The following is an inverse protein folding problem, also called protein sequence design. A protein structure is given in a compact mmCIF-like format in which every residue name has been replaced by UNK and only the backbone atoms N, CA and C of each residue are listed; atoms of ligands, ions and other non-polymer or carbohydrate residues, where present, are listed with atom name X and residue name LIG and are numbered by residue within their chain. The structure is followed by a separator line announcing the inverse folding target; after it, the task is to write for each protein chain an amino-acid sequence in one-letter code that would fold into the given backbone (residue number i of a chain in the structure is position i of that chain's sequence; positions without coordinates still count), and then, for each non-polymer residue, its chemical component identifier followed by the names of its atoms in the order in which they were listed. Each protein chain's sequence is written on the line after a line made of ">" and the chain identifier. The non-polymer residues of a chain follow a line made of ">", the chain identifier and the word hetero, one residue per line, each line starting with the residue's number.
data_IF_122916024089
#
_entry.id   IF_122916024089
#
_cell.length_a   1.000
_cell.length_b   1.000
_cell.length_c   1.000
_cell.angle_alpha   90.00
_cell.angle_beta   90.00
_cell.angle_gamma   90.00
#
_symmetry.space_group_name_H-M   'P 1'
#
loop_
_entity.id
_entity.type
_entity.pdbx_description
1 polymer ?
#
# COMPACT_ATOMS: atom_id res chain seq x y z
N UNK A 1 10.87 15.17 -0.68
CA UNK A 1 11.87 15.41 -0.56
C UNK A 1 13.19 14.92 0.94
N UNK A 2 13.83 13.96 0.52
CA UNK A 2 14.08 13.02 2.15
C UNK A 2 14.46 13.75 3.09
N UNK A 3 14.86 15.42 3.01
CA UNK A 3 15.81 16.39 3.99
C UNK A 3 14.97 17.39 4.26
N UNK A 4 13.83 17.97 3.99
CA UNK A 4 13.36 18.89 4.38
C UNK A 4 12.03 18.51 4.78
N UNK A 5 11.47 17.54 5.59
CA UNK A 5 10.40 16.88 6.46
C UNK A 5 9.11 17.94 5.48
N UNK A 6 8.71 18.14 4.46
CA UNK A 6 7.77 18.51 3.46
C UNK A 6 6.72 16.94 3.15
N UNK A 7 6.37 16.26 3.52
CA UNK A 7 5.44 15.47 2.63
C UNK A 7 4.89 16.15 1.67
N UNK A 8 5.95 15.96 0.57
CA UNK A 8 4.95 16.16 -0.65
C UNK A 8 4.02 15.07 -0.61
N UNK A 9 2.75 14.70 0.25
CA UNK A 9 1.71 13.64 -0.21
C UNK A 9 1.30 14.42 -1.33
N UNK A 10 1.74 13.91 -2.66
CA UNK A 10 1.08 13.64 -3.72
C UNK A 10 -0.54 13.35 -3.92
N UNK A 11 -1.26 14.47 -3.65
CA UNK A 11 -2.61 14.30 -3.21
C UNK A 11 -3.63 14.33 -4.32
N UNK A 12 -2.59 13.97 -5.38
CA UNK A 12 -3.46 13.06 -6.81
C UNK A 12 -3.82 11.77 -6.74
N UNK A 13 -3.11 10.88 -5.62
CA UNK A 13 -3.52 9.29 -5.67
C UNK A 13 -4.95 9.96 -5.28
N UNK A 14 -5.83 8.85 -5.60
CA UNK A 14 -7.43 8.65 -5.10
C UNK A 14 -7.59 8.59 -3.67
N UNK A 15 -8.61 9.43 -3.04
CA UNK A 15 -8.81 10.15 -1.96
C UNK A 15 -8.69 9.05 -0.68
N UNK A 16 -9.42 7.82 -1.62
CA UNK A 16 -9.54 6.54 -0.18
C UNK A 16 -7.98 6.18 -0.18
N UNK A 17 -6.89 6.44 -1.08
CA UNK A 17 -5.28 5.90 -0.47
C UNK A 17 -4.47 6.93 0.45
N UNK A 18 -5.36 8.01 0.54
CA UNK A 18 -4.54 9.42 1.39
C UNK A 18 -4.42 8.81 2.66
N UNK A 19 -5.26 8.20 3.36
CA UNK A 19 -5.17 7.93 5.12
C UNK A 19 -3.77 7.20 5.40
N UNK A 20 -3.58 6.11 4.34
CA UNK A 20 -2.81 5.45 4.91
C UNK A 20 -1.10 5.98 4.30
N UNK A 21 -1.11 6.17 2.83
CA UNK A 21 -0.43 7.15 2.30
C UNK A 21 0.31 8.15 3.45
N UNK A 22 -0.69 8.97 3.74
CA UNK A 22 0.17 9.78 4.99
C UNK A 22 0.39 8.94 6.59
N UNK A 23 -0.13 7.90 6.72
CA UNK A 23 0.61 7.15 7.71
C UNK A 23 2.28 6.86 7.57
N UNK A 24 2.13 6.18 6.22
CA UNK A 24 3.31 5.82 5.41
C UNK A 24 4.81 6.86 5.89
N UNK A 25 4.28 7.72 5.29
CA UNK A 25 4.78 9.34 5.63
C UNK A 25 5.62 9.54 6.78
N UNK A 26 4.45 9.59 7.60
CA UNK A 26 4.40 9.67 8.88
C UNK A 26 5.45 9.00 9.63
N UNK A 27 5.32 7.40 9.20
CA UNK A 27 5.85 6.84 9.97
C UNK A 27 8.13 7.00 9.19
N UNK A 28 7.93 6.76 8.08
CA UNK A 28 9.24 7.64 7.92
C UNK A 28 10.03 9.04 8.74
N UNK A 29 8.82 10.13 8.32
CA UNK A 29 9.23 11.47 9.20
C UNK A 29 9.70 11.10 10.96
N UNK A 30 9.12 9.73 11.31
CA UNK A 30 9.49 9.44 13.10
C UNK A 30 10.64 8.58 12.93
N UNK A 31 11.13 8.43 11.64
CA UNK A 31 12.70 7.34 11.40
C UNK A 31 12.54 5.96 10.61
N UNK A 32 11.60 5.49 10.79
CA UNK A 32 11.34 4.56 9.89
C UNK A 32 11.86 4.23 8.80
N UNK A 33 13.15 4.51 8.01
CA UNK A 33 13.69 4.67 6.90
C UNK A 33 13.69 3.86 5.62
N UNK A 34 13.19 2.14 6.06
CA UNK A 34 13.07 1.14 5.30
C UNK A 34 11.52 1.33 4.65
N UNK A 35 11.10 1.05 3.97
CA UNK A 35 9.59 1.12 3.43
C UNK A 35 9.27 -0.04 3.76
N UNK A 36 9.55 -1.54 4.28
CA UNK A 36 8.59 -2.32 5.03
C UNK A 36 8.62 -2.08 6.32
N UNK A 37 9.32 -1.58 7.18
CA UNK A 37 9.06 -0.78 8.43
C UNK A 37 8.17 0.52 8.61
N UNK A 38 8.39 1.29 7.30
CA UNK A 38 7.22 2.17 7.53
C UNK A 38 5.88 1.81 6.93
N UNK A 39 5.67 0.96 5.83
CA UNK A 39 4.82 0.28 4.98
C UNK A 39 4.00 -0.56 6.92
N UNK A 40 4.18 -1.28 7.51
CA UNK A 40 4.20 -1.97 9.18
C UNK A 40 3.80 -1.14 10.17
N UNK A 41 4.20 -0.02 10.27
CA UNK A 41 4.09 0.90 11.38
C UNK A 41 2.68 1.72 10.74
N UNK A 42 2.88 2.11 9.71
CA UNK A 42 1.32 2.91 8.52
C UNK A 42 0.48 2.17 8.59
N UNK A 43 0.50 1.35 8.71
CA UNK A 43 -0.62 0.29 8.89
C UNK A 43 -0.78 -0.24 10.04
N UNK A 44 -0.26 -0.48 11.46
CA UNK A 44 -0.95 -0.77 12.54
C UNK A 44 -1.39 1.17 12.96
N UNK A 45 -0.64 2.39 12.56
CA UNK A 45 -1.14 3.40 13.02
C UNK A 45 -2.47 3.83 12.27
N UNK A 46 -2.77 3.48 10.98
CA UNK A 46 -4.08 3.94 10.60
C UNK A 46 -5.13 2.73 10.70
N UNK A 47 -4.56 1.21 11.17
CA UNK A 47 -5.97 0.14 11.55
C UNK A 47 -6.24 0.63 13.01
N UNK A 48 -5.68 1.48 13.81
CA UNK A 48 -5.47 2.13 15.22
C UNK A 48 -6.21 3.12 15.49
N UNK A 49 -6.78 3.60 14.20
CA UNK A 49 -7.77 5.40 14.36
C UNK A 49 -9.03 4.42 14.64
N UNK A 50 -10.12 5.75 15.20
CA UNK A 50 -11.16 5.63 15.39
C UNK A 50 -12.17 5.56 13.87
N UNK A 51 -11.33 6.25 12.79
CA UNK A 51 -11.84 6.67 11.49
C UNK A 51 -11.84 6.23 10.60
N UNK A 52 -13.15 5.31 9.94
CA UNK A 52 -13.02 4.25 9.19
C UNK A 52 -12.68 4.43 7.90
N UNK A 53 -11.98 5.87 7.36
CA UNK A 53 -11.51 5.88 6.11
C UNK A 53 -9.97 5.15 6.61
N UNK A 54 -9.27 5.82 7.70
CA UNK A 54 -7.82 5.39 7.66
C UNK A 54 -8.03 4.07 7.82
N UNK A 55 -8.88 2.92 8.57
CA UNK A 55 -8.66 1.48 8.34
C UNK A 55 -9.08 0.82 6.83
N UNK A 56 -10.18 1.15 6.18
CA UNK A 56 -10.39 1.27 4.76
C UNK A 56 -9.22 1.38 4.06
N UNK A 57 -8.77 2.22 4.22
CA UNK A 57 -7.42 3.06 3.34
C UNK A 57 -6.45 1.76 3.07
N UNK A 58 -5.83 1.65 4.75
CA UNK A 58 -4.84 0.38 4.97
C UNK A 58 -5.13 -0.95 4.70
N UNK A 59 -6.44 -1.08 4.92
CA UNK A 59 -7.15 -2.63 4.48
C UNK A 59 -6.89 -3.02 3.04
N UNK A 60 -7.41 -1.72 2.15
CA UNK A 60 -7.48 -2.02 0.93
C UNK A 60 -6.41 -1.92 0.09
N UNK A 61 -4.80 -0.89 0.99
CA UNK A 61 -3.54 -1.24 0.35
C UNK A 61 -3.02 -2.86 0.76
N UNK A 62 -3.38 -2.98 1.88
CA UNK A 62 -2.74 -4.73 2.04
C UNK A 62 -3.57 -5.27 1.22
N UNK A 63 -5.13 -5.46 1.09
CA UNK A 63 -5.38 -6.39 0.22
C UNK A 63 -4.77 -6.29 -1.34
N UNK A 64 -4.63 -5.51 -1.93
CA UNK A 64 -3.83 -5.08 -2.77
C UNK A 64 -2.36 -6.21 -2.93
N UNK A 65 -1.43 -5.68 -2.05
CA UNK A 65 -0.23 -6.08 -1.69
C UNK A 65 -0.50 -8.20 -1.61
N UNK A 66 -1.44 -8.56 -0.69
CA UNK A 66 -2.01 -9.57 -0.56
C UNK A 66 -2.19 -10.53 -1.34
N UNK A 67 -3.24 -9.89 -2.65
CA UNK A 67 -3.84 -10.38 -3.88
C UNK A 67 -2.60 -10.72 -4.76
N UNK A 68 -1.87 -9.66 -5.22
CA UNK A 68 -1.00 -10.03 -6.15
C UNK A 68 0.15 -11.30 -5.67
N UNK A 69 0.56 -10.85 -3.92
CA UNK A 69 1.25 -12.42 -3.86
C UNK A 69 0.50 -13.46 -4.28
N UNK A 70 -1.06 -13.01 -3.87
CA UNK A 70 -1.26 -14.95 -4.03
C UNK A 70 -1.59 -14.80 -5.54
N UNK A 71 -1.79 -13.55 -6.30
CA UNK A 71 -1.78 -14.23 -7.60
C UNK A 71 -0.64 -14.63 -8.50
N UNK A 72 0.24 -14.58 -7.90
CA UNK A 72 1.72 -15.27 -8.06
C UNK A 72 1.94 -16.96 -7.95
N UNK A 73 1.30 -16.64 -6.66
CA UNK A 73 1.47 -18.60 -6.72
C UNK A 73 0.21 -19.72 -6.83
N UNK A 74 -1.43 -19.00 -6.48
CA UNK A 74 -1.93 -19.10 -7.23
C UNK A 74 -3.20 -18.32 -8.01
N UNK A 75 -2.88 -18.51 -9.09
CA UNK A 75 -3.96 -17.74 -9.68
C UNK A 75 -5.63 -17.47 -9.52
N UNK A 76 -5.60 -18.61 -9.67
CA UNK A 76 -7.15 -19.02 -9.56
C UNK A 76 -8.03 -18.66 -7.98
N UNK A 77 -7.01 -18.95 -7.24
CA UNK A 77 -7.80 -18.45 -5.40
C UNK A 77 -7.71 -16.81 -5.40
N UNK A 78 -6.64 -16.41 -6.34
CA UNK A 78 -6.53 -14.93 -6.27
C UNK A 78 -7.63 -14.40 -6.53
N UNK A 79 -8.02 -14.74 -8.10
CA UNK A 79 -9.27 -14.60 -8.59
C UNK A 79 -10.69 -14.33 -8.17
N UNK A 80 -10.89 -16.21 -7.63
CA UNK A 80 -12.08 -16.16 -6.81
C UNK A 80 -12.13 -15.24 -5.56
N UNK A 81 -11.53 -14.71 -5.08
CA UNK A 81 -11.09 -14.08 -3.55
C UNK A 81 -11.34 -12.55 -4.09
N UNK A 82 -10.99 -12.31 -5.11
CA UNK A 82 -11.14 -10.75 -5.86
C UNK A 82 -12.34 -10.42 -6.71
N UNK A 83 -13.48 -11.35 -6.55
CA UNK A 83 -14.45 -11.61 -7.24
C UNK A 83 -15.74 -11.24 -6.03
N UNK A 84 -14.98 -11.93 -4.77
CA UNK A 84 -16.10 -11.84 -4.02
C UNK A 84 -15.99 -10.40 -3.24
N UNK A 85 -15.48 -9.73 -3.60
CA UNK A 85 -14.90 -8.40 -3.52
C UNK A 85 -16.38 -7.12 -3.48
N UNK A 86 -16.59 -6.68 -2.60
CA UNK A 86 -17.91 -5.33 -2.14
C UNK A 86 -17.66 -4.68 -3.75
N UNK A 87 -18.40 -4.53 -4.22
CA UNK A 87 -18.88 -3.62 -6.00
C UNK A 87 -17.76 -2.44 -5.78
N UNK A 88 -18.34 -1.31 -4.70
CA UNK A 88 -17.09 -0.36 -4.47
C UNK A 88 -15.80 -0.64 -4.50
N UNK A 89 -15.50 -1.73 -3.70
CA UNK A 89 -14.10 -2.10 -3.87
C UNK A 89 -13.37 -2.62 -4.58
N UNK A 90 -14.07 -2.75 -5.69
CA UNK A 90 -13.54 -3.03 -7.37
C UNK A 90 -14.20 -2.00 -7.91
N UNK A 91 -14.68 -1.00 -7.48
CA UNK A 91 -15.04 0.26 -8.69
C UNK A 91 -13.58 0.94 -7.98
N UNK A 92 -13.09 1.06 -6.56
CA UNK A 92 -11.80 1.52 -5.89
C UNK A 92 -10.36 1.16 -6.69
N UNK A 93 -10.70 0.11 -6.87
CA UNK A 93 -9.51 -0.83 -7.90
C UNK A 93 -9.58 -0.39 -9.36
N UNK A 94 -10.20 0.04 -9.99
CA UNK A 94 -10.75 0.77 -11.74
C UNK A 94 -9.90 2.19 -11.53
N UNK A 95 -10.63 2.78 -10.56
CA UNK A 95 -10.19 4.19 -10.51
C UNK A 95 -8.35 4.50 -9.89
N UNK A 96 -7.81 2.83 -9.26
CA UNK A 96 -6.51 3.10 -8.73
C UNK A 96 -5.73 2.47 -10.40
N UNK A 97 -6.40 2.02 -11.09
CA UNK A 97 -5.38 1.14 -12.28
C UNK A 97 -5.87 2.33 -13.08
N UNK A 98 -6.76 2.73 -13.27
CA UNK A 98 -6.63 4.14 -14.05
C UNK A 98 -5.94 5.10 -13.60
N UNK A 99 -5.63 5.51 -12.78
CA UNK A 99 -5.05 6.66 -11.99
C UNK A 99 -3.57 6.23 -12.39
N UNK A 100 -3.08 5.09 -12.55
CA UNK A 100 -1.48 4.90 -12.94
C UNK A 100 -1.19 4.46 -13.80
N UNK A 101 -2.29 4.15 -14.85
CA UNK A 101 -2.54 4.17 -16.32
C UNK A 101 -1.88 5.59 -17.09
N UNK A 102 -2.67 6.88 -16.56
CA UNK A 102 -2.08 7.84 -16.78
C UNK A 102 -0.66 8.11 -16.83
N UNK A 103 0.10 7.45 -15.97
CA UNK A 103 1.49 8.11 -15.83
C UNK A 103 2.74 6.75 -16.55
N UNK A 104 1.47 6.37 -16.92
CA UNK A 104 2.81 5.13 -17.75
C UNK A 104 3.95 6.02 -18.88
N UNK A 105 3.47 6.90 -19.07
CA UNK A 105 3.88 8.03 -20.13
C UNK A 105 5.77 8.56 -19.54
N UNK A 106 6.65 8.36 -20.28
CA UNK A 106 7.95 8.37 -19.82
C UNK A 106 8.55 9.97 -19.70
N UNK A 107 7.58 11.19 -19.96
CA UNK A 107 7.38 12.12 -19.89
C UNK A 107 8.10 13.10 -18.45
N UNK A 108 7.83 13.01 -17.71
CA UNK A 108 7.89 13.06 -16.21
C UNK A 108 8.76 13.13 -15.25
N UNK A 109 9.87 14.22 -15.00
CA UNK A 109 10.84 13.85 -13.94
C UNK A 109 10.49 13.54 -12.26
N UNK A 110 9.28 14.02 -12.18
CA UNK A 110 9.64 15.11 -10.32
C UNK A 110 9.12 14.02 -9.59
N UNK A 111 8.56 12.90 -9.52
CA UNK A 111 7.39 11.75 -8.50
C UNK A 111 8.10 10.46 -8.24
N UNK A 112 9.52 10.27 -8.46
CA UNK A 112 10.68 9.04 -8.12
C UNK A 112 10.24 8.70 -6.82
N UNK A 113 9.78 9.63 -5.66
CA UNK A 113 9.99 8.78 -4.48
C UNK A 113 8.85 8.12 -3.89
N UNK A 114 7.42 8.49 -4.16
CA UNK A 114 6.45 7.71 -4.30
C UNK A 114 6.07 7.15 -5.43
N UNK A 115 6.24 7.57 -6.65
CA UNK A 115 6.28 7.10 -7.78
C UNK A 115 6.67 5.64 -8.26
N UNK A 116 8.18 5.93 -7.48
CA UNK A 116 8.96 5.08 -7.93
C UNK A 116 8.78 3.96 -7.81
N UNK A 117 8.35 4.42 -5.66
CA UNK A 117 8.55 2.82 -5.09
C UNK A 117 7.24 2.01 -5.39
N UNK A 118 6.24 3.07 -5.44
CA UNK A 118 4.74 2.04 -6.00
C UNK A 118 4.92 0.85 -7.23
N UNK A 119 5.27 1.95 -8.16
CA UNK A 119 5.58 0.97 -9.30
C UNK A 119 6.46 0.38 -9.69
N UNK A 120 7.68 0.33 -8.69
CA UNK A 120 9.26 -0.16 -8.68
C UNK A 120 8.33 -1.83 -7.85
N UNK A 121 7.74 -1.68 -6.64
CA UNK A 121 7.39 -2.41 -6.33
C UNK A 121 6.09 -3.04 -7.05
N UNK A 122 5.14 -2.75 -7.83
CA UNK A 122 4.34 -3.25 -8.67
C UNK A 122 4.66 -3.77 -9.86
N UNK A 123 5.79 -3.58 -9.99
CA UNK A 123 6.08 -3.77 -11.72
C UNK A 123 7.86 -4.10 -12.22
N UNK A 124 8.64 -4.40 -10.85
CA UNK A 124 9.53 -5.08 -11.20
C UNK A 124 10.07 -6.68 -10.63
N UNK A 125 10.89 -7.49 -11.91
CA UNK A 125 10.88 -9.17 -11.49
C UNK A 125 11.76 -9.16 -10.27
N UNK A 126 12.35 -7.95 -9.12
CA UNK A 126 13.31 -8.09 -8.22
C UNK A 126 12.27 -7.90 -7.18
N UNK A 127 11.31 -7.15 -7.01
CA UNK A 127 10.05 -6.68 -6.10
C UNK A 127 9.84 -8.01 -5.06
N UNK A 128 10.42 -9.33 -5.32
CA UNK A 128 10.10 -10.19 -4.69
C UNK A 128 10.36 -10.20 -3.20
N UNK A 129 10.92 -9.33 -2.37
CA UNK A 129 11.62 -9.58 -0.79
C UNK A 129 10.39 -8.20 -0.29
N UNK A 130 10.14 -7.18 -1.00
CA UNK A 130 9.89 -6.65 -0.50
C UNK A 130 7.78 -6.81 0.06
N UNK A 131 7.36 -6.71 -0.99
CA UNK A 131 6.00 -7.75 -1.56
C UNK A 131 5.39 -8.39 -0.22
N UNK A 132 6.16 -9.34 -0.65
CA UNK A 132 6.48 -10.73 1.16
C UNK A 132 6.74 -9.92 2.55
N UNK A 133 7.84 -9.18 2.42
CA UNK A 133 8.22 -8.56 3.58
C UNK A 133 6.59 -7.76 4.74
N UNK A 134 6.01 -6.68 4.22
CA UNK A 134 5.00 -6.45 4.85
C UNK A 134 3.69 -7.18 5.06
N UNK A 135 3.23 -8.43 4.21
CA UNK A 135 2.50 -8.98 4.71
C UNK A 135 3.13 -10.38 5.67
N UNK A 136 4.16 -10.88 5.57
CA UNK A 136 5.25 -11.19 6.45
C UNK A 136 5.31 -10.89 7.95
N UNK A 137 5.22 -9.36 8.03
CA UNK A 137 5.74 -8.64 8.97
C UNK A 137 4.24 -8.83 9.96
N UNK A 138 3.21 -8.52 9.06
CA UNK A 138 1.39 -8.33 9.53
C UNK A 138 1.29 -10.07 10.00
N UNK A 139 1.85 -10.70 9.35
CA UNK A 139 1.56 -12.30 9.78
C UNK A 139 2.32 -12.81 11.02
N UNK A 140 3.27 -12.00 10.71
CA UNK A 140 4.31 -12.37 12.62
C UNK A 140 3.69 -11.33 13.36
N UNK A 141 3.38 -10.32 13.31
CA UNK A 141 2.56 -9.36 14.12
C UNK A 141 0.88 -10.30 14.88
N UNK A 142 0.14 -11.14 13.75
CA UNK A 142 -0.78 -11.76 14.10
C UNK A 142 -0.77 -12.98 14.80
N UNK A 143 0.32 -13.24 14.96
CA UNK A 143 0.70 -14.92 15.67
C UNK A 143 1.48 -14.12 16.60
N UNK A 144 1.97 -13.14 16.94
CA UNK A 144 2.10 -12.78 18.57
C UNK A 144 1.38 -11.96 18.91
N UNK A 145 -0.04 -11.29 18.55
CA UNK A 145 -0.64 -10.64 19.24
C UNK A 145 -2.17 -11.61 19.04
N UNK A 146 -2.33 -12.11 18.30
CA UNK A 146 -3.60 -12.25 17.82
C UNK A 146 -4.50 -11.53 16.90
N UNK A 147 -3.69 -10.24 16.77
CA UNK A 147 -3.98 -9.33 16.00
C UNK A 147 -3.70 -8.76 14.60
N UNK A 148 -4.18 -8.35 13.47
CA UNK A 148 -4.08 -8.28 11.70
C UNK A 148 -3.63 -7.12 12.20
N UNK A 149 -4.46 -5.82 12.89
CA UNK A 149 -4.03 -4.37 13.14
C UNK A 149 -3.88 -3.55 14.53
N UNK A 150 -3.86 -2.51 14.84
CA UNK A 150 -3.83 -1.71 16.43
C UNK A 150 -4.59 -2.34 16.85
#
# INVERSE_FOLDING_TARGET
>A
NPFTGEAQVNTDVPEFLLPYVTCHEIAHQLGYAKENEANFVGFIAATSSDNPLFKYSAYFDLFLYANRSLNRADPVSSKELAEKLNPGIKEDINILKAYYTKYENPAEPVFRWIYGKYLIANDQPLGMVTYSEVVADLIAWHKKSGRIGG
#
